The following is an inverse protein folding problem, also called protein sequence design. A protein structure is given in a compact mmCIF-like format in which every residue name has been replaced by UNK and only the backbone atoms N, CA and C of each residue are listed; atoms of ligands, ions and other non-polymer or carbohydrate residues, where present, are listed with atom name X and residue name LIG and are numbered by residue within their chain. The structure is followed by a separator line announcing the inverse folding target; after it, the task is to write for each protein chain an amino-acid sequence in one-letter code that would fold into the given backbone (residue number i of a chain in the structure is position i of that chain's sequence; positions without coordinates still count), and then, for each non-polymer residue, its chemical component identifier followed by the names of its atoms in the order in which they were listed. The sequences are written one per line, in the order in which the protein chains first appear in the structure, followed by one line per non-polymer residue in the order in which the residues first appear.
data_IF_132396044725
#
_entry.id   IF_132396044725
#
_cell.length_a   1.000
_cell.length_b   1.000
_cell.length_c   1.000
_cell.angle_alpha   90.00
_cell.angle_beta   90.00
_cell.angle_gamma   90.00
#
_symmetry.space_group_name_H-M   'P 1'
#
loop_
_entity.id
_entity.type
_entity.pdbx_description
1 polymer ?
#
# COMPACT_ATOMS: atom_id res chain seq x y z
N UNK A 1 0.20 7.51 -7.18
CA UNK A 1 -0.46 7.07 -5.75
C UNK A 1 0.19 6.26 -4.94
N UNK A 2 0.00 6.07 -3.78
CA UNK A 2 0.11 4.58 -2.86
C UNK A 2 -0.37 3.16 -3.67
N UNK A 3 -1.35 3.28 -4.02
CA UNK A 3 -1.86 1.92 -4.31
C UNK A 3 -1.24 1.33 -5.82
N UNK A 4 -0.63 2.22 -6.49
CA UNK A 4 0.22 1.94 -7.40
C UNK A 4 1.65 1.17 -6.95
N UNK A 5 1.90 2.23 -6.20
CA UNK A 5 3.24 1.56 -6.12
C UNK A 5 3.55 0.07 -5.04
N UNK A 6 2.30 0.08 -4.32
CA UNK A 6 2.07 -1.19 -3.24
C UNK A 6 2.09 -2.22 -4.38
N UNK A 7 1.06 -1.97 -5.88
CA UNK A 7 1.19 -2.94 -6.94
C UNK A 7 2.48 -3.07 -7.55
N UNK A 8 3.10 -1.93 -7.76
CA UNK A 8 4.27 -2.02 -8.34
C UNK A 8 5.27 -3.71 -7.56
N UNK A 9 5.41 -3.49 -6.19
CA UNK A 9 6.09 -4.84 -5.01
C UNK A 9 5.01 -5.93 -5.42
N UNK A 10 3.75 -5.70 -5.26
CA UNK A 10 3.21 -7.06 -5.51
C UNK A 10 2.03 -7.10 -6.64
N UNK A 11 2.54 -7.09 -8.13
CA UNK A 11 1.44 -7.16 -8.95
C UNK A 11 0.52 -8.30 -8.85
N UNK A 12 -0.01 -8.98 -8.01
CA UNK A 12 -0.56 -9.78 -8.10
C UNK A 12 -1.80 -9.18 -7.22
N UNK A 13 -1.82 -8.58 -6.37
CA UNK A 13 -2.72 -7.63 -5.63
C UNK A 13 -3.89 -7.04 -6.15
N UNK A 14 -5.25 -7.36 -6.20
CA UNK A 14 -6.49 -7.28 -6.81
C UNK A 14 -7.26 -5.62 -6.15
N UNK A 15 -7.97 -5.37 -6.59
CA UNK A 15 -8.23 -4.29 -5.99
C UNK A 15 -9.16 -4.51 -5.02
N UNK A 16 -9.96 -6.02 -4.73
CA UNK A 16 -10.45 -6.44 -3.61
C UNK A 16 -9.89 -6.35 -2.59
N UNK A 17 -8.69 -6.64 -2.84
CA UNK A 17 -7.12 -7.18 -1.40
C UNK A 17 -7.29 -5.57 -0.59
N UNK A 18 -7.25 -4.64 -1.29
CA UNK A 18 -7.04 -3.32 -1.07
C UNK A 18 -8.49 -2.25 -0.12
N UNK A 19 -9.34 -3.73 -0.39
CA UNK A 19 -11.12 -3.11 0.26
C UNK A 19 -11.08 -4.36 1.87
N UNK A 20 -10.12 -5.77 2.03
CA UNK A 20 -10.60 -6.98 2.36
C UNK A 20 -9.68 -6.53 3.34
N UNK A 21 -8.60 -6.82 3.02
CA UNK A 21 -6.88 -7.07 3.60
C UNK A 21 -6.24 -5.74 3.81
N UNK A 22 -6.19 -4.96 3.01
CA UNK A 22 -4.98 -4.11 3.29
C UNK A 22 -6.27 -2.49 3.48
N UNK A 23 -5.90 -2.13 4.51
CA UNK A 23 -6.35 -0.35 3.85
C UNK A 23 -5.74 1.14 4.47
N UNK A 24 -5.84 1.54 3.11
CA UNK A 24 -5.17 2.95 3.07
C UNK A 24 -5.77 3.86 3.78
N UNK A 25 -4.81 5.20 4.28
CA UNK A 25 -5.64 6.33 4.93
C UNK A 25 -4.77 7.75 4.46
N UNK A 26 -5.74 8.53 4.08
CA UNK A 26 -4.56 9.85 3.87
C UNK A 26 -5.50 11.37 4.90
N UNK A 27 -4.85 11.62 5.73
CA UNK A 27 -5.10 12.27 7.37
C UNK A 27 -5.55 14.02 6.51
N UNK A 28 -5.07 13.91 5.01
CA UNK A 28 -5.39 15.56 4.51
C UNK A 28 -3.92 16.53 5.43
N UNK A 29 -2.95 15.89 5.95
CA UNK A 29 -2.07 16.65 6.51
C UNK A 29 -1.01 16.71 5.95
N UNK A 30 -0.84 16.77 4.62
CA UNK A 30 -0.17 16.94 3.75
C UNK A 30 1.37 15.98 3.89
N UNK A 31 0.64 14.96 4.43
CA UNK A 31 1.94 13.82 4.37
C UNK A 31 1.12 12.46 3.26
N UNK A 32 -0.08 12.74 2.35
CA UNK A 32 0.00 11.98 1.73
C UNK A 32 -1.00 10.59 2.17
N UNK A 33 -1.20 9.46 0.99
CA UNK A 33 -1.59 8.39 1.96
C UNK A 33 -0.76 7.43 2.48
N UNK A 34 -1.29 6.49 3.39
CA UNK A 34 -0.58 5.51 4.09
C UNK A 34 -1.21 3.98 4.48
N UNK A 35 -0.57 3.28 4.41
CA UNK A 35 -0.85 1.81 5.29
C UNK A 35 -1.21 1.98 6.29
N UNK A 36 -3.02 2.46 6.63
CA UNK A 36 -3.16 2.01 7.90
C UNK A 36 -3.35 0.51 8.69
N UNK A 37 -3.64 -0.32 7.21
CA UNK A 37 -3.91 -1.55 7.94
C UNK A 37 -3.58 -2.48 7.01
N UNK A 38 -2.72 -3.61 7.53
CA UNK A 38 -2.14 -4.92 6.80
C UNK A 38 -2.38 -5.93 7.22
N UNK A 39 -3.38 -7.02 6.93
CA UNK A 39 -3.87 -8.04 7.40
C UNK A 39 -3.60 -9.36 6.30
N UNK A 40 -2.89 -8.78 4.59
CA UNK A 40 -2.45 -10.06 3.93
C UNK A 40 -2.09 -11.09 4.83
N UNK A 41 -2.30 -12.28 4.60
CA UNK A 41 -2.25 -13.54 4.87
C UNK A 41 -0.97 -14.15 4.04
N UNK A 42 -0.24 -13.80 3.55
CA UNK A 42 0.39 -14.72 2.50
C UNK A 42 2.13 -12.90 2.46
N UNK A 43 1.67 -12.04 2.31
CA UNK A 43 2.72 -11.31 1.69
C UNK A 43 2.24 -10.02 2.76
N UNK A 44 3.73 -9.88 3.35
CA UNK A 44 4.13 -8.84 4.35
C UNK A 44 4.19 -7.48 3.91
N UNK A 45 4.01 -6.81 4.97
CA UNK A 45 3.86 -5.25 4.54
C UNK A 45 4.66 -4.76 4.02
N UNK A 46 5.03 -3.88 3.08
CA UNK A 46 5.73 -2.89 2.33
C UNK A 46 6.36 -2.03 3.30
N UNK A 47 8.07 -2.21 3.19
CA UNK A 47 8.48 -0.57 4.28
C UNK A 47 8.19 0.49 3.41
N UNK A 48 8.67 1.43 3.86
CA UNK A 48 8.83 2.46 3.53
C UNK A 48 9.72 2.96 2.06
N UNK A 49 10.75 2.21 2.59
CA UNK A 49 11.95 2.35 1.23
C UNK A 49 11.54 1.92 0.04
N UNK A 50 10.85 0.55 0.15
CA UNK A 50 10.21 -0.40 -0.72
C UNK A 50 9.60 0.82 -1.60
N UNK A 51 8.23 1.59 -0.91
CA UNK A 51 7.43 2.02 -1.53
C UNK A 51 8.02 3.57 -2.00
N UNK A 52 9.29 4.05 -1.69
CA UNK A 52 10.04 5.12 -1.90
C UNK A 52 10.81 4.70 -3.82
N UNK A 53 10.97 3.81 -3.00
CA UNK A 53 12.03 3.38 -4.62
C UNK A 53 10.87 2.82 -6.18
N UNK A 54 9.55 2.53 -5.45
CA UNK A 54 8.85 2.24 -6.78
C UNK A 54 7.67 3.63 -7.19
N UNK A 55 8.24 4.45 -6.36
CA UNK A 55 6.96 5.96 -6.02
C UNK A 55 7.65 6.86 -7.03
N UNK A 56 8.87 6.88 -8.09
CA UNK A 56 9.23 7.68 -8.39
C UNK A 56 8.43 8.59 -9.57
#
# INVERSE_FOLDING_TARGET
MLIDQIKAIYPQLTDNDFITTIHLQNDSDGKGDYIAKWEHPTLAKPTEAQLQATGK
#
